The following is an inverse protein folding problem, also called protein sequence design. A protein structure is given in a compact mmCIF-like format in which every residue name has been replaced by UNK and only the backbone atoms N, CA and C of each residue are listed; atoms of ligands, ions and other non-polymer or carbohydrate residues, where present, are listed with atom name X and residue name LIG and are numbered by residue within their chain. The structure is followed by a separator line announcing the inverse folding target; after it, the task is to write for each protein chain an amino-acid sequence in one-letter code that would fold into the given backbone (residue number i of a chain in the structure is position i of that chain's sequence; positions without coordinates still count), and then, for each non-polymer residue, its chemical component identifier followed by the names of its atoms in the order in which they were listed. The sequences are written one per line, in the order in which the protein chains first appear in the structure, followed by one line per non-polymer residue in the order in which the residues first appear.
data_IF_836491071401
#
_entry.id   IF_836491071401
#
_cell.length_a   1.000
_cell.length_b   1.000
_cell.length_c   1.000
_cell.angle_alpha   90.00
_cell.angle_beta   90.00
_cell.angle_gamma   90.00
#
_symmetry.space_group_name_H-M   'P 1'
#
loop_
_entity.id
_entity.type
_entity.pdbx_description
1 polymer ?
#
# COMPACT_ATOMS: atom_id res chain seq x y z
N UNK A 1 49.10 -13.78 -11.95
CA UNK A 1 48.39 -14.38 -10.73
C UNK A 1 48.50 -13.72 -9.50
N UNK A 2 46.99 -13.10 -9.43
CA UNK A 2 46.76 -12.11 -8.41
C UNK A 2 45.38 -12.38 -7.87
N UNK A 3 45.28 -13.34 -6.52
CA UNK A 3 43.86 -13.82 -6.32
C UNK A 3 43.25 -12.74 -5.45
N UNK A 4 41.67 -12.77 -5.99
CA UNK A 4 40.85 -11.55 -5.31
C UNK A 4 40.34 -12.04 -4.24
N UNK A 5 39.73 -11.27 -3.04
CA UNK A 5 39.78 -11.99 -1.91
C UNK A 5 37.97 -11.99 -1.86
N UNK A 6 37.90 -13.36 -1.67
CA UNK A 6 36.62 -14.33 -1.46
C UNK A 6 35.52 -13.35 -0.06
N UNK A 7 34.40 -12.55 -0.90
CA UNK A 7 33.64 -11.86 0.08
C UNK A 7 33.06 -13.39 1.33
N UNK A 8 33.53 -13.56 2.18
CA UNK A 8 32.62 -14.24 3.55
C UNK A 8 31.47 -13.01 3.59
N UNK A 9 30.64 -13.45 3.61
CA UNK A 9 29.41 -12.94 4.19
C UNK A 9 28.82 -14.09 5.38
N UNK A 10 29.16 -14.57 6.28
CA UNK A 10 29.03 -15.12 7.19
C UNK A 10 27.93 -14.35 8.36
N UNK A 11 26.79 -14.45 7.97
CA UNK A 11 25.64 -13.59 9.07
C UNK A 11 26.04 -14.81 10.18
N UNK A 12 26.60 -14.22 11.15
CA UNK A 12 26.72 -15.33 12.46
C UNK A 12 25.34 -15.83 13.27
N UNK A 13 25.23 -16.98 13.30
CA UNK A 13 24.23 -17.78 13.70
C UNK A 13 24.27 -17.84 15.09
N UNK A 14 23.20 -17.84 15.52
CA UNK A 14 23.12 -18.09 17.21
C UNK A 14 22.35 -19.20 17.63
N UNK A 15 22.97 -19.94 18.43
CA UNK A 15 22.52 -21.28 19.26
C UNK A 15 21.28 -21.08 20.03
N UNK A 16 20.09 -22.22 19.71
CA UNK A 16 19.20 -22.20 20.82
C UNK A 16 19.40 -21.76 22.35
N UNK A 17 20.37 -21.56 22.60
CA UNK A 17 20.92 -21.87 24.04
C UNK A 17 21.18 -20.10 23.95
N UNK A 18 22.07 -19.87 23.34
CA UNK A 18 22.77 -18.32 23.41
C UNK A 18 21.15 -17.30 23.08
N UNK A 19 20.30 -17.78 22.27
CA UNK A 19 19.13 -16.92 21.83
C UNK A 19 18.14 -16.84 23.21
N UNK A 20 18.04 -18.10 24.29
CA UNK A 20 17.26 -18.38 24.79
C UNK A 20 17.60 -17.18 26.12
N UNK A 21 19.03 -17.39 26.55
CA UNK A 21 19.70 -16.73 27.34
C UNK A 21 19.78 -15.36 26.99
N UNK A 22 19.67 -14.48 26.22
CA UNK A 22 19.86 -13.13 25.37
C UNK A 22 18.32 -12.66 25.72
N UNK A 23 17.10 -13.32 25.34
CA UNK A 23 15.86 -13.22 25.52
C UNK A 23 15.37 -13.43 27.02
N UNK A 24 16.26 -14.02 27.81
CA UNK A 24 15.93 -14.64 29.16
C UNK A 24 14.41 -15.21 29.20
N UNK A 25 14.49 -16.33 28.51
CA UNK A 25 13.17 -16.97 28.63
C UNK A 25 14.07 -18.73 28.70
N UNK A 26 13.25 -19.96 28.61
CA UNK A 26 13.77 -21.37 28.89
C UNK A 26 14.10 -21.93 27.52
N UNK A 27 14.94 -22.21 27.59
CA UNK A 27 15.02 -22.93 25.96
C UNK A 27 14.39 -23.84 25.70
N UNK A 28 13.30 -24.51 26.64
CA UNK A 28 12.10 -25.75 26.19
C UNK A 28 10.76 -24.67 25.94
N UNK A 29 10.89 -23.07 26.06
CA UNK A 29 9.49 -22.34 25.45
C UNK A 29 9.51 -22.17 23.92
N UNK A 30 11.56 -21.58 23.87
CA UNK A 30 11.76 -21.41 22.78
C UNK A 30 11.45 -22.23 21.61
N UNK A 31 12.23 -23.57 22.22
CA UNK A 31 11.92 -24.34 21.21
C UNK A 31 10.39 -24.93 20.79
N UNK A 32 9.53 -24.37 22.01
CA UNK A 32 7.52 -24.95 21.79
C UNK A 32 7.32 -23.51 20.64
N UNK A 33 7.95 -22.60 21.16
CA UNK A 33 7.78 -21.84 19.78
C UNK A 33 7.79 -21.37 18.50
N UNK A 34 9.07 -22.45 18.13
CA UNK A 34 9.87 -22.85 17.15
C UNK A 34 8.53 -23.49 16.48
N UNK A 35 8.41 -24.74 17.62
CA UNK A 35 7.56 -25.90 16.79
C UNK A 35 5.66 -25.72 16.58
N UNK A 36 5.44 -24.76 17.48
CA UNK A 36 4.11 -24.09 17.46
C UNK A 36 3.38 -23.04 16.87
N UNK A 37 4.61 -22.11 16.52
CA UNK A 37 4.13 -21.16 16.13
C UNK A 37 5.31 -20.73 14.68
N UNK A 38 6.22 -22.06 14.17
CA UNK A 38 7.10 -21.77 13.59
C UNK A 38 7.88 -20.47 13.12
N UNK A 39 8.35 -20.15 14.14
CA UNK A 39 8.92 -18.58 14.60
C UNK A 39 10.51 -19.26 14.98
N UNK A 40 11.58 -18.57 13.77
CA UNK A 40 13.00 -18.95 14.04
C UNK A 40 13.36 -19.95 12.68
N UNK A 41 14.56 -20.28 12.49
CA UNK A 41 15.25 -21.31 11.24
C UNK A 41 14.32 -22.31 11.48
N UNK A 42 13.83 -22.62 9.54
CA UNK A 42 14.03 -24.05 9.37
C UNK A 42 14.56 -25.09 9.34
N UNK A 43 14.27 -26.13 9.93
CA UNK A 43 14.79 -27.78 10.39
C UNK A 43 15.25 -27.85 8.80
N UNK A 44 16.73 -28.05 9.02
CA UNK A 44 17.45 -28.69 8.05
C UNK A 44 18.02 -29.66 8.56
N UNK A 45 17.77 -31.13 8.02
CA UNK A 45 18.29 -32.56 8.52
C UNK A 45 19.56 -32.08 8.37
N UNK A 46 20.36 -32.84 9.89
CA UNK A 46 21.74 -33.29 9.98
C UNK A 46 22.59 -31.32 10.20
N UNK A 47 21.70 -30.56 10.30
CA UNK A 47 22.39 -29.12 11.11
C UNK A 47 21.79 -28.90 11.95
N UNK A 48 22.38 -28.07 13.23
CA UNK A 48 22.28 -27.69 14.06
C UNK A 48 21.51 -26.12 13.85
N UNK A 49 19.83 -25.97 14.67
CA UNK A 49 19.69 -24.82 14.40
C UNK A 49 20.58 -23.60 14.29
N UNK A 50 20.45 -22.23 13.62
CA UNK A 50 21.24 -21.37 13.84
C UNK A 50 19.73 -20.02 13.74
N UNK A 51 20.22 -19.77 14.65
CA UNK A 51 19.31 -18.27 14.88
C UNK A 51 19.74 -16.70 13.76
N UNK A 52 19.02 -16.23 13.09
CA UNK A 52 19.88 -14.93 12.58
C UNK A 52 19.25 -13.94 13.40
N UNK A 53 20.31 -12.91 13.60
CA UNK A 53 19.40 -11.11 14.37
C UNK A 53 18.05 -11.12 13.60
N UNK A 54 17.91 -11.46 12.58
CA UNK A 54 16.22 -11.31 12.28
C UNK A 54 15.05 -11.82 12.83
N UNK A 55 15.47 -13.11 12.95
CA UNK A 55 14.83 -14.34 14.15
C UNK A 55 14.25 -13.82 15.57
N UNK A 56 15.91 -13.16 16.35
CA UNK A 56 15.94 -12.48 17.36
C UNK A 56 15.28 -11.49 17.46
N UNK A 57 15.16 -10.64 16.38
CA UNK A 57 14.46 -9.68 16.68
C UNK A 57 12.74 -9.92 16.65
N UNK A 58 12.43 -11.02 15.94
CA UNK A 58 10.68 -10.98 15.39
C UNK A 58 10.82 -11.93 17.43
N UNK A 59 11.65 -12.52 17.99
CA UNK A 59 11.39 -13.47 19.05
C UNK A 59 11.21 -11.94 20.11
N UNK A 60 11.89 -11.10 20.27
CA UNK A 60 12.22 -9.73 20.73
C UNK A 60 11.05 -8.88 20.96
N UNK A 61 10.45 -8.72 20.38
CA UNK A 61 9.07 -8.68 19.51
C UNK A 61 7.86 -9.01 19.81
N UNK A 62 7.88 -10.54 19.98
CA UNK A 62 6.89 -11.94 20.52
C UNK A 62 6.53 -11.45 22.32
N UNK A 63 8.19 -11.26 22.89
CA UNK A 63 8.20 -11.71 24.41
C UNK A 63 7.64 -10.19 24.34
N UNK A 64 7.96 -9.02 24.21
CA UNK A 64 7.32 -7.32 24.30
C UNK A 64 6.14 -7.50 24.39
N UNK A 65 5.04 -8.25 23.35
CA UNK A 65 3.67 -8.24 22.96
C UNK A 65 2.97 -9.68 24.56
N UNK A 66 4.12 -10.74 24.81
CA UNK A 66 3.19 -11.13 25.57
C UNK A 66 3.58 -10.54 27.20
N UNK A 67 4.80 -9.81 27.09
CA UNK A 67 4.49 -9.30 28.50
C UNK A 67 3.47 -8.25 28.72
N UNK A 68 2.97 -7.35 27.47
CA UNK A 68 1.64 -6.58 27.78
C UNK A 68 0.53 -7.39 27.58
N UNK A 69 0.52 -8.53 27.98
CA UNK A 69 -0.59 -8.96 28.24
C UNK A 69 -1.38 -9.88 27.35
N UNK A 70 -0.84 -10.11 25.63
CA UNK A 70 -1.01 -10.84 24.69
C UNK A 70 -0.60 -12.23 25.28
N UNK A 71 -1.90 -13.35 24.43
CA UNK A 71 -1.44 -14.85 24.29
C UNK A 71 0.03 -15.20 23.86
N UNK A 72 0.59 -16.19 24.17
CA UNK A 72 1.22 -16.19 22.84
C UNK A 72 1.26 -17.18 21.49
N UNK A 73 0.12 -17.45 21.18
CA UNK A 73 -0.47 -17.64 19.85
C UNK A 73 -0.52 -15.93 19.19
N UNK A 74 -1.06 -15.27 19.83
CA UNK A 74 -1.55 -13.92 19.60
C UNK A 74 -0.43 -13.48 19.12
N UNK A 75 0.50 -13.20 20.36
CA UNK A 75 1.57 -12.26 20.00
C UNK A 75 2.50 -13.01 18.63
N UNK A 76 2.41 -14.27 18.57
CA UNK A 76 3.48 -15.04 17.57
C UNK A 76 2.76 -14.70 15.93
N UNK A 77 1.16 -14.70 16.21
CA UNK A 77 0.21 -14.07 14.96
C UNK A 77 0.62 -12.43 14.82
N UNK A 78 1.21 -11.93 15.25
CA UNK A 78 0.97 -10.31 15.35
C UNK A 78 2.64 -9.76 14.73
N UNK A 79 3.50 -11.22 15.28
CA UNK A 79 5.08 -10.99 14.56
C UNK A 79 5.52 -11.61 13.36
N UNK A 80 4.24 -12.56 13.47
CA UNK A 80 4.73 -13.46 12.13
C UNK A 80 4.05 -13.34 11.15
N UNK A 81 2.89 -11.97 10.95
CA UNK A 81 2.20 -11.71 9.91
C UNK A 81 1.30 -12.91 9.69
N UNK A 82 1.15 -13.91 10.50
CA UNK A 82 0.15 -15.42 10.62
C UNK A 82 -1.06 -15.15 11.52
N UNK A 83 -2.19 -14.24 11.14
CA UNK A 83 -3.17 -14.14 11.52
C UNK A 83 -3.35 -14.95 9.80
N UNK A 84 -4.99 -16.39 10.46
CA UNK A 84 -5.42 -16.78 9.39
C UNK A 84 -5.69 -15.55 8.25
N UNK A 85 -5.79 -15.55 7.30
CA UNK A 85 -6.13 -14.68 6.21
C UNK A 85 -7.32 -14.17 6.12
N UNK A 86 -7.50 -12.62 6.67
CA UNK A 86 -9.37 -12.45 6.54
C UNK A 86 -9.93 -12.66 5.68
N UNK A 87 -11.63 -13.19 5.63
CA UNK A 87 -12.00 -13.67 4.63
C UNK A 87 -12.14 -12.36 3.76
N UNK A 88 -12.10 -12.52 2.16
CA UNK A 88 -11.67 -11.75 1.30
C UNK A 88 -12.97 -11.43 1.31
N UNK A 89 -12.85 -9.80 1.20
CA UNK A 89 -14.14 -8.95 1.01
C UNK A 89 -14.84 -8.70 1.86
N UNK A 90 -14.92 -9.31 3.05
CA UNK A 90 -15.71 -9.15 4.06
C UNK A 90 -15.26 -7.46 5.06
N UNK A 91 -16.23 -6.64 4.38
CA UNK A 91 -16.00 -4.82 4.72
C UNK A 91 -16.92 -4.35 5.98
N UNK A 92 -17.98 -5.34 5.97
CA UNK A 92 -18.82 -4.97 7.38
C UNK A 92 -17.61 -4.90 8.74
N UNK A 93 -17.04 -5.55 9.15
CA UNK A 93 -16.03 -5.37 10.46
C UNK A 93 -15.40 -4.12 10.89
N UNK A 94 -14.68 -3.33 8.75
CA UNK A 94 -14.16 -2.15 8.89
C UNK A 94 -15.12 -1.52 9.06
N UNK A 95 -16.39 -1.42 8.48
CA UNK A 95 -17.41 0.05 8.36
C UNK A 95 -17.98 -0.28 9.85
N UNK A 96 -18.26 -0.98 10.93
CA UNK A 96 -18.58 -1.12 12.54
C UNK A 96 -17.78 -0.87 13.19
N UNK A 97 -15.94 -0.63 12.93
CA UNK A 97 -14.59 -0.12 13.36
C UNK A 97 -15.02 1.53 13.28
N UNK A 98 -15.41 1.34 11.76
CA UNK A 98 -15.31 2.92 11.41
C UNK A 98 -16.52 4.06 12.53
N UNK A 99 -17.59 3.21 12.40
CA UNK A 99 -18.73 3.73 13.35
C UNK A 99 -18.62 3.99 14.96
N UNK A 100 -17.41 3.48 15.40
CA UNK A 100 -17.16 3.56 16.62
C UNK A 100 -15.93 3.95 16.88
N UNK A 101 -15.10 4.22 15.68
CA UNK A 101 -13.95 5.48 15.35
C UNK A 101 -12.73 4.68 16.42
N UNK A 102 -12.95 3.18 16.15
CA UNK A 102 -11.66 2.45 16.47
C UNK A 102 -10.87 1.92 15.54
N UNK A 103 -9.91 3.52 15.55
CA UNK A 103 -8.55 3.37 14.35
C UNK A 103 -7.61 2.02 14.70
N UNK A 104 -7.77 1.72 15.60
CA UNK A 104 -6.87 0.34 15.72
C UNK A 104 -7.53 -0.59 15.37
N UNK A 105 -8.55 -1.20 14.88
CA UNK A 105 -9.48 -2.29 14.88
C UNK A 105 -9.25 -1.93 13.57
N UNK A 106 -9.39 -0.78 12.90
CA UNK A 106 -9.38 0.20 11.09
C UNK A 106 -8.02 -0.13 10.40
N UNK A 107 -7.02 0.30 11.41
CA UNK A 107 -5.96 -0.18 11.20
C UNK A 107 -5.37 -1.85 11.13
N UNK A 108 -5.56 -2.41 11.89
CA UNK A 108 -5.62 -4.19 11.91
C UNK A 108 -6.15 -4.78 10.80
N UNK A 109 -7.44 -4.31 10.39
CA UNK A 109 -7.89 -4.88 9.73
C UNK A 109 -7.93 -5.05 7.88
N UNK A 110 -7.20 -3.49 7.70
CA UNK A 110 -6.80 -2.82 6.60
C UNK A 110 -5.08 -3.49 6.75
N UNK A 111 -4.73 -3.37 7.47
CA UNK A 111 -3.57 -4.20 7.32
C UNK A 111 -3.52 -5.33 7.03
N UNK A 112 -4.03 -6.27 7.64
CA UNK A 112 -4.33 -7.73 7.77
C UNK A 112 -4.67 -7.64 6.06
N UNK A 113 -5.71 -7.34 5.96
CA UNK A 113 -6.45 -7.79 4.11
C UNK A 113 -5.39 -7.46 3.33
N UNK A 114 -4.26 -5.94 2.75
CA UNK A 114 -3.29 -5.63 2.32
C UNK A 114 -2.42 -7.30 2.33
N UNK A 115 -2.03 -7.53 3.45
CA UNK A 115 -0.87 -8.40 3.66
C UNK A 115 -1.35 -9.42 2.38
N UNK A 116 -2.86 -9.78 2.86
CA UNK A 116 -3.33 -11.38 2.18
C UNK A 116 -3.73 -10.80 0.84
N UNK A 117 -3.88 -9.86 0.49
CA UNK A 117 -4.66 -9.62 -0.60
C UNK A 117 -4.24 -9.03 -1.38
N UNK A 118 -3.29 -7.91 -1.27
CA UNK A 118 -2.54 -6.47 -1.87
C UNK A 118 -3.86 -5.54 -1.97
N UNK A 119 -3.32 -4.48 -2.37
CA UNK A 119 -4.01 -2.99 -2.69
C UNK A 119 -4.96 -3.39 -3.42
N UNK A 120 -5.24 -3.80 -4.66
CA UNK A 120 -6.11 -3.68 -5.79
C UNK A 120 -7.56 -4.65 -4.88
N UNK A 121 -7.36 -5.90 -4.35
CA UNK A 121 -8.33 -6.51 -3.65
C UNK A 121 -8.96 -5.59 -2.37
N UNK A 122 -7.56 -4.95 -2.03
CA UNK A 122 -8.45 -4.42 -0.62
C UNK A 122 -9.26 -2.94 -0.79
N UNK A 123 -8.52 -2.52 -1.99
CA UNK A 123 -9.63 -1.06 -2.51
C UNK A 123 -10.65 -1.60 -2.90
N UNK A 124 -10.76 -2.22 -4.00
CA UNK A 124 -12.36 -2.99 -4.52
C UNK A 124 -12.92 -3.87 -3.99
N UNK A 125 -12.64 -4.74 -2.66
CA UNK A 125 -13.60 -5.88 -1.96
C UNK A 125 -13.62 -5.18 -0.58
N UNK A 126 -12.81 -4.71 0.11
CA UNK A 126 -13.06 -4.01 1.54
C UNK A 126 -13.41 -2.11 1.16
N UNK A 127 -12.26 -1.49 0.56
CA UNK A 127 -12.96 0.03 0.94
C UNK A 127 -13.67 0.37 0.08
N UNK A 128 -13.78 0.33 -1.07
CA UNK A 128 -14.59 0.68 -1.85
C UNK A 128 -16.30 0.26 -1.66
N UNK A 129 -17.36 -0.67 -0.80
CA UNK A 129 -18.00 -1.49 -0.62
C UNK A 129 -18.57 -0.53 0.96
N UNK A 130 -17.39 -0.43 1.67
CA UNK A 130 -17.66 0.32 2.80
C UNK A 130 -17.64 1.89 2.82
N UNK A 131 -16.78 2.54 1.96
CA UNK A 131 -17.41 3.68 1.62
C UNK A 131 -18.82 3.41 0.72
N UNK A 132 -19.46 3.12 0.04
CA UNK A 132 -20.55 2.97 -0.54
C UNK A 132 -21.76 3.13 0.68
N UNK A 133 -21.52 2.07 1.92
CA UNK A 133 -22.49 1.61 2.74
C UNK A 133 -22.36 3.11 3.54
N UNK A 134 -21.48 3.58 3.53
CA UNK A 134 -21.23 5.23 4.44
C UNK A 134 -22.20 5.67 3.68
N UNK A 135 -22.18 6.02 2.22
CA UNK A 135 -22.74 7.00 1.17
C UNK A 135 -24.46 7.22 1.22
N UNK A 136 -24.69 5.89 1.18
CA UNK A 136 -25.84 4.85 1.32
C UNK A 136 -26.60 5.63 2.43
N UNK A 137 -26.21 5.72 3.64
CA UNK A 137 -26.34 6.29 4.61
C UNK A 137 -26.40 8.05 5.13
N UNK A 138 -25.04 8.24 4.09
CA UNK A 138 -25.66 10.09 4.26
C UNK A 138 -26.90 10.48 3.60
N UNK A 139 -26.81 9.82 2.22
CA UNK A 139 -28.24 9.59 1.06
C UNK A 139 -29.51 9.84 2.35
N UNK A 140 -29.68 9.02 3.26
CA UNK A 140 -30.57 8.15 3.81
C UNK A 140 -30.72 9.70 5.13
N UNK A 141 -30.21 10.15 5.18
CA UNK A 141 -30.08 11.67 6.34
C UNK A 141 -29.44 11.37 7.40
N UNK A 142 -28.67 9.87 6.85
CA UNK A 142 -27.94 9.96 8.65
C UNK A 142 -26.49 10.74 8.73
N UNK A 143 -26.13 11.30 9.63
CA UNK A 143 -24.58 12.24 9.55
C UNK A 143 -23.45 11.02 10.20
N UNK A 144 -23.12 10.81 8.67
CA UNK A 144 -21.79 10.06 8.79
C UNK A 144 -20.36 10.96 7.82
N UNK A 145 -20.18 11.88 8.10
CA UNK A 145 -19.21 12.62 7.40
C UNK A 145 -18.09 12.30 8.43
N UNK A 146 -17.83 12.57 9.50
CA UNK A 146 -17.04 12.35 10.73
C UNK A 146 -16.58 10.46 10.19
N UNK A 147 -17.35 9.39 10.26
CA UNK A 147 -16.69 8.23 9.95
C UNK A 147 -16.36 8.26 8.16
N UNK A 148 -17.10 8.88 7.45
CA UNK A 148 -16.14 8.77 5.92
C UNK A 148 -14.97 9.20 6.45
N UNK A 149 -14.57 10.41 7.04
CA UNK A 149 -13.29 10.80 7.17
C UNK A 149 -12.60 10.43 7.71
N UNK A 150 -12.91 9.84 8.67
CA UNK A 150 -11.67 8.97 9.80
C UNK A 150 -11.23 7.33 8.99
N UNK A 151 -12.31 7.07 8.36
CA UNK A 151 -11.97 5.41 7.25
C UNK A 151 -10.89 6.33 6.16
N UNK A 152 -11.18 7.26 5.96
CA UNK A 152 -10.72 7.69 4.72
C UNK A 152 -8.81 7.84 4.84
N UNK A 153 -9.06 8.55 5.77
CA UNK A 153 -7.83 8.92 6.83
C UNK A 153 -6.45 7.55 6.99
N UNK A 154 -7.78 6.71 7.78
CA UNK A 154 -6.86 5.33 8.09
C UNK A 154 -6.59 4.85 7.03
N UNK A 155 -7.42 4.68 5.98
CA UNK A 155 -6.97 4.16 4.65
C UNK A 155 -5.36 4.47 4.59
N UNK A 156 -5.59 5.72 4.16
CA UNK A 156 -4.26 6.71 3.24
C UNK A 156 -3.47 6.09 4.74
N UNK A 157 -3.26 6.31 5.52
CA UNK A 157 -2.05 6.32 6.91
C UNK A 157 -1.47 4.91 6.76
N UNK A 158 -2.60 3.74 6.80
CA UNK A 158 -2.14 1.88 6.54
C UNK A 158 -1.42 1.75 5.01
N UNK A 159 -1.82 2.84 3.81
CA UNK A 159 -0.91 2.52 2.30
C UNK A 159 0.31 3.66 2.55
N UNK A 160 0.47 4.26 3.09
CA UNK A 160 1.78 4.90 3.14
C UNK A 160 2.54 4.09 4.17
N UNK A 161 2.03 3.16 5.03
CA UNK A 161 2.85 2.20 5.72
C UNK A 161 3.39 1.14 5.00
N UNK A 162 2.32 0.45 4.17
CA UNK A 162 2.46 -0.69 3.73
C UNK A 162 3.07 -0.76 2.34
N UNK A 163 3.52 0.65 1.78
CA UNK A 163 3.91 0.84 0.13
C UNK A 163 5.35 0.99 0.93
N UNK A 164 6.28 0.10 0.01
CA UNK A 164 7.42 0.27 0.30
C UNK A 164 8.55 1.61 -0.20
N UNK A 165 9.86 1.87 0.02
CA UNK A 165 10.24 3.08 -0.43
C UNK A 165 9.91 3.19 -1.72
N UNK A 166 10.41 4.52 -2.07
CA UNK A 166 10.51 4.53 -3.95
C UNK A 166 11.63 3.73 -4.35
N UNK A 167 11.34 3.14 -5.77
CA UNK A 167 12.38 2.50 -6.40
C UNK A 167 12.89 3.83 -6.91
N UNK A 168 14.47 3.39 -7.01
CA UNK A 168 15.73 4.05 -7.92
C UNK A 168 15.04 5.05 -8.94
N UNK A 169 15.79 6.26 -9.17
CA UNK A 169 15.33 6.98 -10.33
C UNK A 169 15.32 6.44 -11.77
N UNK A 170 15.77 5.35 -12.06
CA UNK A 170 15.33 4.32 -13.06
C UNK A 170 14.37 4.09 -13.72
N UNK A 171 13.29 3.62 -12.40
CA UNK A 171 12.13 2.94 -12.90
C UNK A 171 11.07 3.99 -13.49
N UNK A 172 10.46 3.53 -14.20
CA UNK A 172 8.83 4.21 -15.11
C UNK A 172 8.56 4.98 -13.65
N UNK A 173 8.21 6.09 -13.67
CA UNK A 173 7.71 6.78 -13.02
C UNK A 173 6.36 7.67 -13.77
N UNK A 174 5.25 7.83 -12.84
CA UNK A 174 3.98 8.44 -13.63
C UNK A 174 3.66 9.42 -12.97
N UNK A 175 2.65 10.59 -12.91
CA UNK A 175 2.37 11.83 -11.87
C UNK A 175 1.04 11.68 -11.58
N UNK A 176 0.55 11.48 -10.47
CA UNK A 176 -0.51 11.31 -9.82
C UNK A 176 -1.02 12.70 -9.37
N UNK A 177 -2.17 13.01 -9.48
CA UNK A 177 -2.69 14.83 -9.49
C UNK A 177 -4.54 14.43 -9.47
N UNK A 178 -4.59 15.20 -8.43
CA UNK A 178 -6.92 15.69 -8.74
C UNK A 178 -6.05 17.18 -9.51
N UNK A 179 -7.14 17.29 -9.64
CA UNK A 179 -7.59 18.66 -10.82
C UNK A 179 -7.71 19.88 -9.69
N UNK A 180 -7.50 21.38 -10.49
CA UNK A 180 -7.66 21.91 -9.16
C UNK A 180 -9.49 22.04 -8.90
N UNK A 181 -9.38 22.50 -7.65
CA UNK A 181 -10.21 22.42 -6.73
C UNK A 181 -10.89 21.00 -6.26
N UNK A 182 -10.22 20.09 -6.85
CA UNK A 182 -10.63 18.61 -6.81
C UNK A 182 -9.43 17.85 -5.14
N UNK A 183 -10.38 17.40 -3.84
CA UNK A 183 -9.99 17.44 -2.78
C UNK A 183 -9.98 15.67 -2.44
N UNK A 184 -10.43 15.10 -3.60
CA UNK A 184 -10.69 13.21 -2.87
C UNK A 184 -9.59 12.92 -3.25
N UNK A 185 -8.19 12.72 -2.90
CA UNK A 185 -7.27 12.64 -3.26
C UNK A 185 -6.83 11.01 -2.89
N UNK A 186 -7.89 9.92 -2.01
CA UNK A 186 -7.67 8.77 -1.57
C UNK A 186 -7.19 7.55 -3.05
N UNK A 187 -7.74 7.99 -3.89
CA UNK A 187 -8.07 7.07 -5.19
C UNK A 187 -6.68 6.98 -5.84
N UNK A 188 -6.13 8.10 -5.65
CA UNK A 188 -5.12 8.19 -6.19
C UNK A 188 -3.49 7.89 -4.91
N UNK A 189 -3.72 7.83 -3.71
CA UNK A 189 -3.17 7.14 -2.84
C UNK A 189 -3.48 5.61 -3.33
N UNK A 190 -4.38 5.26 -3.34
CA UNK A 190 -4.26 3.97 -3.69
C UNK A 190 -3.70 3.45 -5.11
N UNK A 191 -4.02 3.94 -6.03
CA UNK A 191 -3.13 3.79 -7.18
C UNK A 191 -1.52 3.69 -7.07
N UNK A 192 -1.20 4.74 -6.40
CA UNK A 192 0.06 5.28 -5.78
C UNK A 192 1.05 3.56 -5.45
N UNK A 193 -0.04 3.20 -4.12
CA UNK A 193 0.54 2.58 -3.58
C UNK A 193 0.51 0.75 -4.35
N UNK A 194 -0.50 0.71 -4.95
CA UNK A 194 -0.88 -0.22 -6.11
C UNK A 194 0.48 -0.46 -7.67
N UNK A 195 0.58 0.51 -7.76
CA UNK A 195 1.96 0.46 -9.13
C UNK A 195 3.19 0.00 -7.91
N UNK A 196 3.07 0.45 -7.40
CA UNK A 196 4.84 0.61 -5.71
C UNK A 196 4.47 -1.39 -5.89
N UNK A 197 3.17 -1.83 -5.81
CA UNK A 197 3.40 -3.56 -5.37
C UNK A 197 4.26 -4.30 -6.95
N UNK A 198 3.69 -3.03 -7.89
CA UNK A 198 4.77 -3.74 -9.73
C UNK A 198 6.02 -2.96 -9.98
N UNK A 199 6.47 -2.47 -8.50
CA UNK A 199 7.36 -1.80 -9.00
C UNK A 199 7.78 -0.80 -9.84
N UNK A 200 6.64 -0.26 -10.19
CA UNK A 200 6.65 1.30 -10.34
C UNK A 200 6.30 2.73 -9.69
N UNK A 201 7.17 3.72 -9.38
CA UNK A 201 7.28 4.82 -8.95
C UNK A 201 6.45 5.47 -9.51
N UNK A 202 5.65 6.23 -8.11
CA UNK A 202 4.96 7.69 -9.12
C UNK A 202 4.89 8.62 -7.86
N UNK A 203 4.84 9.46 -8.58
CA UNK A 203 5.19 11.20 -7.85
C UNK A 203 3.43 11.37 -7.50
N UNK A 204 3.46 12.07 -6.10
CA UNK A 204 2.15 12.37 -5.83
C UNK A 204 1.80 13.46 -5.94
N UNK A 205 1.25 14.18 -6.32
CA UNK A 205 1.33 16.08 -5.95
C UNK A 205 0.04 15.99 -5.11
N UNK A 206 -0.83 15.15 -5.03
CA UNK A 206 -1.96 15.41 -4.16
C UNK A 206 -3.18 16.16 -4.62
N UNK A 207 -3.72 17.04 -3.75
CA UNK A 207 -5.31 17.57 -4.30
C UNK A 207 -5.14 18.84 -4.98
N UNK A 208 -6.12 19.08 -5.30
CA UNK A 208 -6.56 20.82 -5.69
C UNK A 208 -4.93 21.33 -6.46
N UNK A 209 -4.83 20.31 -7.45
CA UNK A 209 -3.17 20.62 -8.18
C UNK A 209 -3.69 21.47 -9.07
N UNK A 210 -3.30 23.05 -9.50
CA UNK A 210 -3.67 23.61 -10.66
C UNK A 210 -2.95 23.11 -11.90
N UNK A 211 -3.06 23.13 -12.78
CA UNK A 211 -2.69 22.72 -14.35
C UNK A 211 -1.56 23.46 -14.63
N UNK A 212 -1.23 24.51 -14.18
CA UNK A 212 0.15 25.05 -14.39
C UNK A 212 1.20 24.08 -13.97
N UNK A 213 1.10 23.62 -12.44
CA UNK A 213 1.90 23.24 -11.39
C UNK A 213 2.47 21.82 -11.56
N UNK A 214 1.15 21.39 -12.54
CA UNK A 214 1.20 19.91 -13.02
C UNK A 214 2.44 20.10 -14.16
N UNK A 215 2.42 21.06 -15.13
CA UNK A 215 3.18 21.37 -16.29
C UNK A 215 4.15 21.39 -15.95
N UNK A 216 4.86 22.26 -14.47
CA UNK A 216 6.02 22.71 -14.04
C UNK A 216 6.84 21.39 -13.50
N UNK A 217 5.77 20.37 -12.92
CA UNK A 217 6.21 19.15 -12.80
C UNK A 217 7.07 18.65 -13.97
N UNK A 218 6.03 18.36 -14.69
CA UNK A 218 6.89 17.52 -16.38
C UNK A 218 7.90 18.01 -16.41
N UNK A 219 8.00 19.30 -16.92
CA UNK A 219 9.04 20.12 -17.23
C UNK A 219 10.28 19.95 -16.05
N UNK A 220 10.62 19.59 -14.49
CA UNK A 220 11.06 19.36 -14.22
C UNK A 220 12.08 17.70 -14.56
N UNK A 221 11.63 17.21 -15.24
CA UNK A 221 11.47 15.41 -15.40
C UNK A 221 12.31 15.40 -16.88
N UNK A 222 13.65 14.67 -17.27
CA UNK A 222 13.83 14.35 -18.20
C UNK A 222 13.54 13.39 -18.64
N UNK A 223 12.36 12.53 -18.18
CA UNK A 223 11.48 11.73 -18.92
C UNK A 223 10.30 12.52 -19.29
N UNK A 224 9.67 11.65 -19.94
CA UNK A 224 8.04 12.14 -20.24
C UNK A 224 7.61 10.84 -19.35
N UNK A 225 6.74 11.10 -18.08
CA UNK A 225 5.87 10.51 -17.36
C UNK A 225 4.45 10.34 -17.86
N UNK A 226 3.97 9.29 -17.32
CA UNK A 226 2.56 8.85 -17.40
C UNK A 226 1.93 10.08 -16.33
N UNK A 227 1.05 10.74 -16.83
CA UNK A 227 -0.27 11.61 -16.09
C UNK A 227 -1.39 10.79 -15.31
N UNK A 228 -1.76 11.00 -14.22
CA UNK A 228 -3.23 10.55 -13.87
C UNK A 228 -4.23 11.60 -12.98
N UNK A 229 -4.70 12.50 -14.05
CA UNK A 229 -5.42 13.01 -13.46
C UNK A 229 -6.56 12.84 -13.03
N UNK A 230 -7.45 12.68 -11.64
CA UNK A 230 -8.40 12.29 -10.26
C UNK A 230 -9.42 13.54 -10.54
N UNK A 231 -10.86 13.07 -10.91
CA UNK A 231 -11.71 14.34 -10.23
C UNK A 231 -12.82 13.25 -10.19
N UNK A 232 -13.64 13.32 -8.74
CA UNK A 232 -14.84 13.11 -8.60
C UNK A 232 -15.76 13.64 -8.83
N UNK A 233 -16.14 14.96 -8.60
CA UNK A 233 -17.34 15.89 -9.40
C UNK A 233 -16.99 16.36 -10.42
N UNK A 234 -18.18 16.49 -11.33
CA UNK A 234 -18.20 17.51 -12.89
C UNK A 234 -17.14 18.45 -12.81
N UNK A 235 -17.35 19.58 -11.53
CA UNK A 235 -17.35 20.69 -11.76
C UNK A 235 -15.71 20.87 -11.54
N UNK A 236 -14.89 19.85 -11.27
CA UNK A 236 -13.80 19.70 -11.10
C UNK A 236 -12.77 18.63 -12.24
N UNK A 237 -13.69 18.53 -13.32
CA UNK A 237 -13.11 17.14 -14.52
C UNK A 237 -12.85 18.71 -14.92
N UNK A 238 -11.35 19.32 -15.23
CA UNK A 238 -10.71 20.39 -15.58
C UNK A 238 -9.92 19.94 -17.16
N UNK A 239 -10.80 20.30 -17.93
CA UNK A 239 -10.38 19.60 -19.61
C UNK A 239 -8.49 20.31 -19.76
N UNK A 240 -8.38 21.73 -19.24
CA UNK A 240 -7.95 22.55 -19.63
C UNK A 240 -6.10 22.11 -18.41
N UNK A 241 -6.85 21.02 -17.65
CA UNK A 241 -5.33 20.21 -17.40
C UNK A 241 -4.99 19.26 -18.04
N UNK A 242 -5.86 18.41 -18.96
CA UNK A 242 -5.32 17.41 -19.81
C UNK A 242 -4.59 18.28 -20.87
N UNK A 243 -5.10 19.23 -20.83
CA UNK A 243 -4.47 19.90 -22.52
C UNK A 243 -2.98 20.67 -21.97
N UNK A 244 -2.87 20.80 -20.65
CA UNK A 244 -1.58 21.30 -20.31
C UNK A 244 -0.91 20.11 -20.24
N UNK A 245 -0.86 18.71 -19.73
CA UNK A 245 -0.25 17.64 -20.13
C UNK A 245 0.06 17.20 -21.10
N UNK A 246 -0.92 17.54 -21.92
CA UNK A 246 -0.73 17.35 -23.60
C UNK A 246 0.54 17.90 -24.08
N UNK A 247 0.46 19.20 -23.87
CA UNK A 247 1.12 20.33 -24.49
C UNK A 247 2.72 20.13 -23.85
N UNK A 248 3.00 19.27 -22.83
CA UNK A 248 3.82 19.27 -22.29
C UNK A 248 4.69 17.58 -22.64
N UNK A 249 3.82 16.98 -23.82
CA UNK A 249 4.38 15.92 -24.53
C UNK A 249 3.71 14.64 -23.21
N UNK A 250 3.36 14.28 -22.30
CA UNK A 250 3.15 13.49 -21.35
C UNK A 250 1.54 12.20 -22.11
N UNK A 251 1.71 11.63 -21.91
CA UNK A 251 0.23 10.44 -22.01
C UNK A 251 -0.17 10.72 -20.62
N UNK A 252 -1.51 10.96 -21.08
CA UNK A 252 -2.57 11.50 -20.03
C UNK A 252 -4.15 10.19 -19.98
N UNK A 253 -3.91 10.13 -18.26
CA UNK A 253 -4.92 9.18 -18.08
C UNK A 253 -5.93 10.38 -17.37
N UNK A 254 -7.53 9.98 -17.19
CA UNK A 254 -8.26 10.77 -16.36
C UNK A 254 -8.94 9.50 -15.79
N UNK A 255 -9.15 9.80 -14.57
CA UNK A 255 -9.80 8.67 -13.17
C UNK A 255 -11.42 9.53 -12.78
N UNK A 256 -11.99 8.70 -12.24
CA UNK A 256 -13.12 9.14 -11.41
C UNK A 256 -14.29 9.62 -12.14
N UNK A 257 -15.28 9.48 -11.24
CA UNK A 257 -16.65 9.70 -11.94
C UNK A 257 -16.78 11.50 -12.67
N UNK A 258 -16.31 12.29 -12.17
CA UNK A 258 -16.58 13.09 -12.42
C UNK A 258 -15.84 13.62 -14.35
N UNK A 259 -15.75 12.72 -14.90
CA UNK A 259 -15.11 12.67 -16.02
C UNK A 259 -16.03 12.05 -17.14
N UNK A 260 -17.21 11.26 -16.04
CA UNK A 260 -18.53 10.42 -16.92
C UNK A 260 -19.04 11.47 -18.04
N UNK A 261 -19.40 12.59 -17.59
CA UNK A 261 -20.14 13.67 -18.54
C UNK A 261 -19.34 14.65 -19.55
N UNK A 262 -18.06 14.15 -18.99
CA UNK A 262 -17.06 15.29 -19.93
C UNK A 262 -16.88 14.84 -21.39
N UNK A 263 -16.69 15.52 -22.09
CA UNK A 263 -16.26 15.11 -23.30
C UNK A 263 -14.72 15.35 -23.68
N UNK A 264 -14.36 13.74 -23.47
CA UNK A 264 -12.80 13.84 -23.38
C UNK A 264 -12.03 14.74 -24.95
N UNK A 265 -10.98 15.33 -24.49
CA UNK A 265 -10.29 15.35 -25.91
C UNK A 265 -9.78 13.63 -26.36
N UNK A 266 -9.24 13.48 -27.54
CA UNK A 266 -8.56 12.17 -28.14
C UNK A 266 -6.95 11.88 -27.26
N UNK A 267 -6.44 13.31 -26.82
CA UNK A 267 -5.27 12.85 -26.41
C UNK A 267 -5.19 12.13 -24.51
N UNK A 268 -6.53 11.96 -24.26
CA UNK A 268 -6.57 11.60 -23.00
C UNK A 268 -7.48 10.04 -22.92
N UNK A 269 -7.02 9.52 -22.15
CA UNK A 269 -7.64 8.44 -21.85
C UNK A 269 -7.86 8.15 -20.58
N UNK A 270 -9.62 7.59 -20.37
CA UNK A 270 -10.01 7.05 -19.81
C UNK A 270 -9.28 5.58 -18.86
N UNK A 271 -9.50 6.07 -17.31
CA UNK A 271 -9.09 4.69 -16.62
C UNK A 271 -10.47 4.42 -15.69
N UNK A 272 -11.36 2.93 -15.82
CA UNK A 272 -12.60 2.24 -15.09
C UNK A 272 -12.10 1.81 -13.90
N UNK A 273 -10.82 1.43 -13.53
CA UNK A 273 -10.69 0.28 -12.50
C UNK A 273 -9.37 0.88 -12.26
N UNK A 274 -9.23 0.41 -10.75
CA UNK A 274 -7.86 0.35 -10.19
C UNK A 274 -6.55 -0.35 -11.29
N UNK A 275 -7.81 -1.72 -11.15
CA UNK A 275 -6.56 -2.45 -11.91
C UNK A 275 -6.00 -2.12 -13.23
N UNK A 276 -6.85 -1.98 -14.04
CA UNK A 276 -6.67 -1.20 -15.57
C UNK A 276 -5.87 0.30 -15.32
N UNK A 277 -5.85 0.94 -14.84
CA UNK A 277 -4.94 2.06 -14.55
C UNK A 277 -3.41 1.31 -14.17
N UNK A 278 -3.59 -0.13 -13.43
CA UNK A 278 -1.70 -0.18 -12.81
C UNK A 278 -1.37 -1.09 -14.49
N UNK A 279 -2.34 -1.37 -15.15
CA UNK A 279 -2.02 -2.49 -15.94
C UNK A 279 -1.07 -1.64 -17.01
N UNK A 280 -2.38 -0.22 -17.37
CA UNK A 280 -1.65 0.58 -18.63
C UNK A 280 -0.77 1.68 -18.16
N UNK A 281 -0.28 1.83 -16.92
CA UNK A 281 0.84 2.28 -16.70
C UNK A 281 1.94 1.54 -16.25
N UNK A 282 1.80 0.39 -15.79
CA UNK A 282 2.80 -0.47 -15.78
C UNK A 282 3.16 -1.13 -16.97
N UNK A 283 2.59 -1.67 -17.56
CA UNK A 283 2.31 -1.93 -18.75
C UNK A 283 3.62 -1.36 -20.17
N UNK A 284 3.98 -2.38 -20.98
CA UNK A 284 5.15 -1.96 -21.88
C UNK A 284 4.63 -0.78 -22.83
N UNK A 285 5.12 0.56 -22.40
CA UNK A 285 5.33 1.78 -23.36
C UNK A 285 5.52 1.41 -25.10
N UNK A 286 4.08 1.31 -26.08
CA UNK A 286 4.50 1.27 -27.03
C UNK A 286 4.88 2.52 -27.62
N UNK A 287 6.32 1.87 -28.36
CA UNK A 287 7.16 3.38 -29.21
C UNK A 287 5.74 3.63 -30.03
N UNK A 288 6.20 4.96 -30.35
CA UNK A 288 5.75 5.47 -31.31
C UNK A 288 6.51 5.59 -32.34
N UNK A 289 6.01 4.81 -33.20
CA UNK A 289 6.45 4.60 -34.97
C UNK A 289 6.75 6.13 -35.56
N UNK A 290 7.95 5.71 -35.52
CA UNK A 290 8.38 7.05 -35.97
C UNK A 290 8.26 7.00 -37.38
#
# INVERSE_FOLDING_TARGET
MTAGPASVSGAAGYTVRAVADRLGIPTATLRSWNRRYDIGPTRQPGKHRLYSESDIAVLEQMLVLIRSGASPAGAAAAVTGRHAAPARGHWEPLLTAAFVLDTRALSALLTAHLHAYGVIDTWDLLCRPAFAAIVSRQLAGEGCVDVEHLLSWSVTVVLHRYTPPAVPANAQAAILACTGGETHALPLETLRAALAERGVSAWMLGADVPAAAIADALARTDRRPDVVLWSQQESTALTSAISACAAAGARVFVGGPGWDSVILPDVASPVTTLADAVDRIAGPRDRPHR
#
